data_IF_207760942029
#
_entry.id   IF_207760942029
#
_cell.length_a   1.000
_cell.length_b   1.000
_cell.length_c   1.000
_cell.angle_alpha   90.00
_cell.angle_beta   90.00
_cell.angle_gamma   90.00
#
_symmetry.space_group_name_H-M   'P 1'
#
loop_
_entity.id
_entity.type
_entity.pdbx_description
1 polymer ?
#
# COMPACT_ATOMS: atom_id res chain seq x y z
N UNK A 1 -13.34 -12.94 16.67
CA UNK A 1 -13.20 -12.56 16.33
C UNK A 1 -12.15 -11.65 15.84
N UNK A 2 -11.35 -11.75 15.04
CA UNK A 2 -10.35 -11.47 14.13
C UNK A 2 -10.08 -9.85 13.82
N UNK A 3 -9.09 -9.67 13.76
CA UNK A 3 -9.10 -8.27 13.57
C UNK A 3 -8.53 -7.92 11.83
N UNK A 4 -9.17 -7.00 11.52
CA UNK A 4 -9.07 -6.86 10.23
C UNK A 4 -7.80 -5.98 9.71
N UNK A 5 -7.14 -6.01 9.00
CA UNK A 5 -5.93 -5.08 8.75
C UNK A 5 -6.57 -3.47 8.11
N UNK A 6 -5.98 -2.42 8.56
CA UNK A 6 -6.97 -1.27 8.19
C UNK A 6 -6.43 -1.36 6.55
N UNK A 7 -5.77 -1.95 6.24
CA UNK A 7 -5.48 -1.40 4.42
C UNK A 7 -5.42 -2.70 4.05
N UNK A 8 -5.64 -3.00 2.59
CA UNK A 8 -5.99 -4.12 2.20
C UNK A 8 -6.56 -3.81 0.73
N UNK A 9 -5.32 -4.55 -0.36
CA UNK A 9 -5.70 -4.36 -1.60
C UNK A 9 -6.63 -4.77 -2.45
N UNK A 10 -7.43 -5.70 -1.62
CA UNK A 10 -8.67 -6.86 -1.75
C UNK A 10 -9.93 -5.75 -2.04
N UNK A 11 -10.61 -6.04 -3.10
CA UNK A 11 -12.00 -5.19 -3.29
C UNK A 11 -11.71 -4.40 -4.16
N UNK A 12 -10.07 -3.63 -4.53
CA UNK A 12 -9.86 -2.59 -5.23
C UNK A 12 -9.89 -2.75 -6.68
N UNK A 13 -10.19 -1.58 -7.64
CA UNK A 13 -10.37 -1.57 -9.02
C UNK A 13 -8.81 -2.04 -9.17
N UNK A 14 -8.46 -3.23 -10.27
CA UNK A 14 -7.38 -3.60 -10.76
C UNK A 14 -6.61 -2.56 -11.74
N UNK A 15 -7.34 -1.52 -11.95
CA UNK A 15 -6.49 -0.25 -12.66
C UNK A 15 -5.28 0.02 -12.06
N UNK A 16 -4.45 -0.01 -12.72
CA UNK A 16 -3.24 0.76 -11.97
C UNK A 16 -2.83 1.83 -11.37
N UNK A 17 -3.66 2.91 -11.72
CA UNK A 17 -3.93 4.23 -11.11
C UNK A 17 -5.05 3.86 -9.49
N UNK A 18 -6.14 3.04 -9.94
CA UNK A 18 -6.53 3.17 -8.68
C UNK A 18 -6.01 2.42 -7.69
N UNK A 19 -4.76 1.46 -7.75
CA UNK A 19 -4.21 0.65 -7.09
C UNK A 19 -3.11 2.23 -5.97
N UNK A 20 -2.42 2.47 -7.21
CA UNK A 20 -1.89 3.75 -6.36
C UNK A 20 -2.29 4.51 -6.00
N UNK A 21 -3.48 5.47 -6.24
CA UNK A 21 -4.03 6.34 -5.66
C UNK A 21 -4.46 5.72 -3.82
N UNK A 22 -5.03 4.36 -4.21
CA UNK A 22 -5.59 4.16 -2.82
C UNK A 22 -3.87 4.07 -1.89
N UNK A 23 -2.93 3.11 -2.57
CA UNK A 23 -1.74 3.02 -1.62
C UNK A 23 -1.35 4.62 -1.03
N UNK A 24 -1.35 5.24 -1.82
CA UNK A 24 -0.73 6.68 -1.48
C UNK A 24 -1.95 7.39 -0.29
N UNK A 25 -3.09 7.16 0.00
CA UNK A 25 -3.47 7.44 0.54
C UNK A 25 -3.77 6.64 1.86
N UNK A 26 -3.06 5.47 1.64
CA UNK A 26 -2.54 4.90 3.05
C UNK A 26 -1.24 5.17 3.38
N UNK A 27 -0.52 5.67 2.85
CA UNK A 27 0.72 6.30 2.98
C UNK A 27 0.54 7.55 3.32
N UNK A 28 -0.35 8.43 3.46
CA UNK A 28 -0.32 9.51 3.99
C UNK A 28 -0.86 9.50 5.40
N UNK A 29 -1.82 8.34 5.66
CA UNK A 29 -2.57 7.90 6.95
C UNK A 29 -1.78 7.36 8.01
N UNK A 30 -0.66 6.90 7.42
CA UNK A 30 0.27 5.51 8.21
C UNK A 30 1.51 7.16 8.58
N UNK A 31 1.79 8.05 8.05
CA UNK A 31 2.84 9.17 8.05
C UNK A 31 4.02 9.41 7.90
N UNK A 32 3.63 8.55 6.53
CA UNK A 32 4.91 8.72 5.48
C UNK A 32 5.12 10.23 4.60
N UNK A 33 6.36 10.32 4.76
CA UNK A 33 6.61 11.87 3.91
C UNK A 33 6.42 11.67 2.58
N UNK A 34 6.72 13.20 2.06
CA UNK A 34 5.60 13.15 0.95
C UNK A 34 7.25 12.97 0.17
N UNK A 35 8.24 12.43 0.21
CA UNK A 35 9.59 12.28 -0.68
C UNK A 35 8.99 10.98 -0.41
N UNK A 36 8.49 9.89 0.40
CA UNK A 36 8.36 8.63 0.74
C UNK A 36 7.46 8.47 -0.66
N UNK A 37 6.60 9.18 -0.37
CA UNK A 37 5.04 8.84 -1.17
C UNK A 37 5.30 9.25 -2.54
N UNK A 38 6.24 9.93 -3.26
CA UNK A 38 6.85 10.52 -4.30
C UNK A 38 7.46 9.10 -4.91
N UNK A 39 9.00 8.70 -4.07
CA UNK A 39 9.31 7.27 -4.55
C UNK A 39 8.34 6.36 -4.74
N UNK A 40 7.78 5.88 -3.97
CA UNK A 40 6.90 4.61 -4.17
C UNK A 40 5.71 5.07 -5.70
N UNK A 41 5.42 6.51 -6.12
CA UNK A 41 4.63 6.84 -6.99
C UNK A 41 5.31 6.90 -8.36
N UNK A 42 6.66 7.05 -8.48
CA UNK A 42 7.60 7.19 -9.57
C UNK A 42 7.90 5.71 -9.51
N UNK A 43 8.43 4.91 -9.00
CA UNK A 43 8.61 3.69 -8.55
C UNK A 43 7.68 2.38 -9.36
N UNK A 44 6.36 2.84 -8.75
CA UNK A 44 5.05 2.05 -9.33
C UNK A 44 5.10 2.22 -10.81
N UNK A 45 4.79 3.58 -11.04
CA UNK A 45 4.84 3.88 -12.95
C UNK A 45 5.89 3.59 -13.63
N UNK A 46 6.96 3.10 -13.18
CA UNK A 46 8.33 2.88 -14.11
C UNK A 46 8.62 1.77 -14.45
N UNK A 47 7.74 0.89 -13.48
CA UNK A 47 7.99 -0.37 -14.19
C UNK A 47 6.55 -1.05 -14.37
N UNK A 48 6.67 -2.15 -14.57
CA UNK A 48 4.98 -3.09 -15.11
C UNK A 48 4.35 -3.16 -13.88
N UNK A 49 3.28 -3.87 -14.72
CA UNK A 49 2.38 -3.88 -13.33
C UNK A 49 2.70 -5.14 -12.31
N UNK A 50 3.29 -6.23 -12.43
CA UNK A 50 3.84 -6.75 -11.29
C UNK A 50 4.58 -6.01 -10.24
N UNK A 51 5.14 -5.00 -11.11
CA UNK A 51 6.22 -4.15 -9.93
C UNK A 51 5.25 -3.49 -8.82
N UNK A 52 4.40 -2.80 -9.77
CA UNK A 52 3.82 -1.84 -9.22
C UNK A 52 2.66 -2.98 -8.06
N UNK A 53 2.40 -3.95 -8.61
CA UNK A 53 1.53 -4.80 -7.55
C UNK A 53 2.92 -5.24 -6.21
N UNK A 54 3.73 -5.87 -6.41
CA UNK A 54 4.79 -5.78 -5.46
C UNK A 54 4.90 -4.63 -4.55
N UNK A 55 5.32 -3.36 -5.08
CA UNK A 55 5.23 -2.55 -4.34
C UNK A 55 4.07 -2.12 -3.35
N UNK A 56 3.31 -2.25 -4.17
CA UNK A 56 1.89 -1.78 -3.18
C UNK A 56 1.41 -3.14 -2.04
N UNK A 57 1.89 -4.16 -2.36
CA UNK A 57 1.44 -4.58 -1.28
C UNK A 57 2.65 -4.88 -0.40
N UNK A 58 3.52 -4.08 -0.83
CA UNK A 58 4.73 -4.03 0.08
C UNK A 58 4.56 -2.80 1.26
N UNK A 59 3.90 -1.57 0.69
CA UNK A 59 3.63 -0.43 1.12
C UNK A 59 2.32 -0.71 1.93
N UNK A 60 1.49 -1.61 1.70
CA UNK A 60 0.09 -1.73 2.57
C UNK A 60 0.61 -2.77 3.75
N UNK A 61 1.24 -3.49 3.71
CA UNK A 61 1.86 -4.15 4.45
C UNK A 61 2.69 -3.56 5.78
N UNK A 62 3.16 -2.86 5.12
CA UNK A 62 4.24 -1.67 6.08
C UNK A 62 2.45 -1.03 6.86
N UNK A 63 2.37 -0.30 6.27
CA UNK A 63 0.82 0.70 6.63
C UNK A 63 0.38 -0.41 7.95
N UNK A 64 -0.14 -1.27 7.53
CA UNK A 64 -0.18 -2.14 8.62
C UNK A 64 0.38 -2.33 9.88
N UNK A 65 1.73 -2.92 9.79
CA UNK A 65 2.80 -2.68 11.07
C UNK A 65 2.80 -1.46 11.74
N UNK A 66 2.67 -0.58 10.64
CA UNK A 66 2.74 0.71 11.84
C UNK A 66 1.80 1.42 12.57
N UNK A 67 0.60 0.47 11.78
CA UNK A 67 -1.10 0.84 13.03
C UNK A 67 -1.06 0.17 13.73
N UNK A 68 -0.11 -0.83 13.94
CA UNK A 68 -0.60 -1.60 15.14
C UNK A 68 -1.03 -2.91 14.91
N UNK A 69 -1.20 -3.68 13.71
CA UNK A 69 -1.64 -4.98 13.29
C UNK A 69 -0.33 -5.67 12.92
N UNK A 70 0.38 -6.23 13.89
CA UNK A 70 0.94 -6.64 13.25
C UNK A 70 1.13 -8.77 13.27
N UNK A 71 -0.41 -8.99 12.69
CA UNK A 71 -0.17 -9.93 12.66
C UNK A 71 -0.31 -10.89 11.46
N UNK A 72 0.51 -11.33 11.39
CA UNK A 72 0.88 -11.53 10.27
C UNK A 72 -0.83 -12.78 9.75
N UNK A 73 -0.85 -12.62 9.77
CA UNK A 73 -1.71 -13.91 8.92
C UNK A 73 -1.43 -14.44 9.70
N UNK A 74 -1.73 -15.11 10.07
CA UNK A 74 -1.35 -15.89 10.37
C UNK A 74 -2.34 -15.73 10.06
#
# INVERSE_FOLDING_TARGET
>A
MGKRHPYSLIGIDGNAFSIISYVINAMKQCGYSRDAINMYKTDALSGNYNNLLSLSIQMIDNCNILSGYDDPMQ
#
